data_IF_851975179326
#
_entry.id   IF_851975179326
#
_cell.length_a   1.000
_cell.length_b   1.000
_cell.length_c   1.000
_cell.angle_alpha   90.00
_cell.angle_beta   90.00
_cell.angle_gamma   90.00
#
_symmetry.space_group_name_H-M   'P 1'
#
loop_
_entity.id
_entity.type
_entity.pdbx_description
1 polymer ?
#
# COMPACT_ATOMS: atom_id res chain seq x y z
N UNK A 1 -4.52 11.85 14.67
CA UNK A 1 -3.66 10.78 13.88
C UNK A 1 -2.74 11.93 13.67
N UNK A 2 -1.13 11.53 13.38
CA UNK A 2 0.06 12.25 12.77
C UNK A 2 0.03 11.43 11.31
N UNK A 3 0.81 12.23 10.55
CA UNK A 3 1.11 11.87 9.01
C UNK A 3 2.11 10.29 9.51
N UNK A 4 2.49 10.23 9.98
CA UNK A 4 3.47 8.90 10.27
C UNK A 4 2.33 7.85 10.84
N UNK A 5 1.93 7.97 11.63
CA UNK A 5 0.35 7.18 11.67
C UNK A 5 0.05 6.71 10.96
N UNK A 6 -0.56 7.65 10.01
CA UNK A 6 -1.22 7.30 8.56
C UNK A 6 -0.73 6.78 7.84
N UNK A 7 0.53 7.01 6.98
CA UNK A 7 1.01 6.26 6.42
C UNK A 7 1.81 4.57 6.98
N UNK A 8 1.92 4.51 8.15
CA UNK A 8 1.77 3.03 8.90
C UNK A 8 0.24 2.25 8.41
N UNK A 9 -0.80 2.99 8.71
CA UNK A 9 -1.66 2.22 8.44
C UNK A 9 -1.72 1.87 7.43
N UNK A 10 -1.66 2.40 6.14
CA UNK A 10 -1.73 2.34 4.73
C UNK A 10 -1.02 1.40 4.35
N UNK A 11 0.34 1.65 4.30
CA UNK A 11 1.46 0.80 4.21
C UNK A 11 1.30 -0.76 4.60
N UNK A 12 0.78 -0.71 5.98
CA UNK A 12 0.31 -2.28 6.21
C UNK A 12 -0.98 -2.82 5.45
N UNK A 13 -1.91 -1.91 5.77
CA UNK A 13 -2.98 -2.56 5.01
C UNK A 13 -2.59 -2.94 3.52
N UNK A 14 -1.89 -2.16 2.57
CA UNK A 14 -1.50 -2.19 1.48
C UNK A 14 -0.42 -4.10 1.58
N UNK A 15 0.34 -3.90 2.47
CA UNK A 15 1.28 -5.44 2.50
C UNK A 15 0.44 -6.49 3.10
N UNK A 16 -0.42 -6.38 3.84
CA UNK A 16 -1.54 -7.19 3.99
C UNK A 16 -2.33 -7.45 3.03
N UNK A 17 -2.76 -7.08 2.37
CA UNK A 17 -3.49 -7.06 1.16
C UNK A 17 -3.08 -7.40 -0.09
N UNK A 18 -2.26 -7.35 -0.21
CA UNK A 18 -0.86 -8.49 -1.00
C UNK A 18 -0.41 -9.62 -1.03
N UNK A 19 -0.28 -9.54 0.66
CA UNK A 19 0.09 -11.03 0.58
C UNK A 19 -1.09 -11.78 0.99
N UNK A 20 -2.31 -11.73 1.20
CA UNK A 20 -3.19 -12.07 1.53
C UNK A 20 -3.81 -12.52 -0.02
N UNK A 21 -3.09 -12.11 -1.13
CA UNK A 21 -3.70 -12.60 -2.51
C UNK A 21 -2.56 -13.29 -3.30
N UNK A 22 -1.29 -13.46 -2.42
CA UNK A 22 -0.15 -14.72 -2.73
C UNK A 22 0.85 -13.24 -3.83
N UNK A 23 0.58 -12.27 -3.85
CA UNK A 23 1.48 -11.94 -4.65
C UNK A 23 2.26 -11.13 -3.86
N UNK A 24 3.40 -11.30 -5.12
CA UNK A 24 4.58 -11.05 -4.60
C UNK A 24 4.97 -8.65 -4.94
N UNK A 25 6.07 -8.44 -4.50
CA UNK A 25 6.13 -7.23 -4.72
C UNK A 25 6.81 -7.29 -6.31
N UNK A 26 7.45 -7.67 -6.50
CA UNK A 26 8.17 -7.92 -8.09
C UNK A 26 6.70 -8.06 -8.94
N UNK A 27 6.18 -8.89 -8.45
CA UNK A 27 5.09 -8.67 -9.36
C UNK A 27 3.70 -7.81 -9.27
N UNK A 28 3.63 -7.46 -8.29
CA UNK A 28 2.30 -5.86 -8.15
C UNK A 28 3.19 -4.94 -8.56
N UNK A 29 4.70 -4.43 -8.82
CA UNK A 29 5.67 -3.49 -9.65
C UNK A 29 5.61 -3.53 -10.41
N UNK A 30 5.20 -4.75 -11.34
CA UNK A 30 5.58 -4.80 -12.91
C UNK A 30 4.06 -4.40 -12.91
N UNK A 31 2.92 -5.03 -12.27
CA UNK A 31 1.92 -4.64 -12.80
C UNK A 31 1.33 -2.90 -12.32
N UNK A 32 2.12 -2.62 -11.36
CA UNK A 32 1.75 -0.94 -10.93
C UNK A 32 2.89 -0.20 -11.60
N UNK A 33 3.35 -0.20 -12.73
CA UNK A 33 4.83 0.15 -13.45
C UNK A 33 5.38 1.37 -11.97
N UNK A 34 5.64 0.37 -10.94
CA UNK A 34 6.52 1.08 -9.77
C UNK A 34 7.54 0.20 -9.44
N UNK A 35 8.53 0.65 -8.68
CA UNK A 35 10.00 -0.82 -8.59
C UNK A 35 9.47 -1.39 -7.50
N UNK A 36 10.12 -2.34 -7.23
CA UNK A 36 9.92 -3.12 -5.95
C UNK A 36 10.31 -2.83 -5.16
N UNK A 37 11.47 -1.96 -5.11
CA UNK A 37 12.37 -0.76 -3.82
C UNK A 37 10.99 0.20 -3.18
N UNK A 38 10.01 0.59 -4.05
CA UNK A 38 9.53 1.93 -3.87
C UNK A 38 7.92 1.24 -3.01
N UNK A 39 8.01 -0.48 -3.66
CA UNK A 39 6.76 -0.78 -2.95
C UNK A 39 7.31 -1.17 -1.41
N UNK A 40 8.43 -1.58 -0.83
CA UNK A 40 8.89 -1.82 0.40
C UNK A 40 8.89 -0.61 0.76
N UNK A 41 9.43 0.57 0.28
CA UNK A 41 9.00 1.58 1.70
C UNK A 41 8.39 2.51 1.90
N UNK A 42 7.17 1.96 0.68
CA UNK A 42 5.43 2.36 0.99
C UNK A 42 4.78 1.17 2.06
N UNK A 43 4.74 0.26 2.09
CA UNK A 43 5.20 -0.82 3.08
C UNK A 43 5.69 -0.67 4.61
N UNK A 44 6.94 -0.05 4.39
CA UNK A 44 7.72 0.40 5.57
C UNK A 44 7.48 1.70 5.74
N UNK A 45 6.23 2.46 5.34
CA UNK A 45 5.97 4.02 6.06
C UNK A 45 7.25 4.85 5.75
N UNK A 46 8.43 4.78 5.23
CA UNK A 46 9.44 5.19 5.21
C UNK A 46 8.83 6.23 3.89
N UNK A 47 8.01 6.19 2.98
CA UNK A 47 7.01 7.35 1.91
C UNK A 47 5.92 6.91 2.42
N UNK A 48 5.03 7.63 1.85
CA UNK A 48 3.72 8.34 1.60
C UNK A 48 3.25 7.49 0.41
N UNK A 49 2.39 6.51 0.09
CA UNK A 49 1.64 6.29 -0.82
C UNK A 49 0.93 7.64 -1.63
N UNK A 50 1.06 8.09 -3.30
CA UNK A 50 0.49 9.05 -3.38
C UNK A 50 -0.96 8.81 -3.69
N UNK A 51 -2.24 9.55 -3.77
CA UNK A 51 -3.63 9.07 -4.08
C UNK A 51 -3.60 8.31 -4.75
N UNK A 52 -2.85 8.97 -5.88
CA UNK A 52 -2.66 8.17 -7.76
C UNK A 52 -2.71 7.20 -7.62
N UNK A 53 -1.71 6.61 -6.99
CA UNK A 53 -1.26 5.30 -6.39
C UNK A 53 -2.45 4.41 -5.85
N UNK A 54 -3.02 4.71 -4.89
CA UNK A 54 -4.08 4.26 -4.21
C UNK A 54 -5.10 4.31 -4.69
N UNK A 55 -5.62 4.96 -5.86
CA UNK A 55 -6.76 4.93 -6.52
C UNK A 55 -6.46 3.57 -7.62
N UNK A 56 -5.47 3.24 -7.91
CA UNK A 56 -5.10 2.25 -8.97
C UNK A 56 -4.78 0.93 -8.28
N UNK A 57 -4.66 1.02 -7.09
CA UNK A 57 -3.86 -0.05 -6.52
C UNK A 57 -4.71 -0.52 -5.59
N UNK A 58 -6.03 -0.17 -5.58
CA UNK A 58 -7.05 -0.19 -4.04
C UNK A 58 -8.29 -1.27 -4.95
N UNK A 59 -8.29 -1.07 -6.36
CA UNK A 59 -9.12 -2.15 -6.78
C UNK A 59 -8.62 -3.88 -7.14
N UNK A 60 -7.24 -3.41 -7.47
CA UNK A 60 -6.14 -4.12 -7.83
C UNK A 60 -6.05 -5.36 -6.42
N UNK A 61 -5.77 -5.02 -5.45
CA UNK A 61 -5.74 -5.65 -3.93
C UNK A 61 -6.86 -5.52 -3.32
N UNK A 62 -7.96 -5.16 -3.71
CA UNK A 62 -9.28 -5.54 -2.87
C UNK A 62 -9.14 -4.44 -1.50
N UNK A 63 -8.15 -3.31 -1.51
CA UNK A 63 -7.41 -2.49 -0.46
C UNK A 63 -9.55 -1.83 0.16
N UNK A 64 -9.93 -1.77 1.39
CA UNK A 64 -10.64 -0.85 2.16
C UNK A 64 -10.06 0.04 3.08
N UNK A 65 -10.29 1.01 2.27
CA UNK A 65 -9.80 2.26 3.33
C UNK A 65 -10.59 2.93 4.73
N UNK A 66 -11.90 2.36 4.28
CA UNK A 66 -12.63 2.00 5.66
C UNK A 66 -11.62 1.45 6.98
N UNK A 67 -11.06 0.37 6.72
CA UNK A 67 -10.22 -0.21 7.24
C UNK A 67 -9.41 0.44 8.67
N UNK A 68 -8.93 1.79 8.11
CA UNK A 68 -8.60 2.84 8.67
C UNK A 68 -8.86 3.41 9.19
N UNK A 69 -8.18 3.30 10.97
CA UNK A 69 -8.72 3.86 12.26
C UNK A 69 -8.23 5.27 12.23
N UNK A 70 -9.51 6.18 12.36
CA UNK A 70 -9.65 7.46 12.74
C UNK A 70 -9.09 7.34 14.20
N UNK A 71 -8.13 8.02 14.72
CA UNK A 71 -7.99 8.24 16.02
C UNK A 71 -7.57 9.61 16.26
#
# INVERSE_FOLDING_TARGET
MNNRELYGQVGELHRRCREERGITRHDLAAQMGVTPYWLSLVESAERPMTVEYLLRVCPVLGMDLRMLKAS
#
